data_IF_292593358685
#
_entry.id   IF_292593358685
#
_cell.length_a   1.000
_cell.length_b   1.000
_cell.length_c   1.000
_cell.angle_alpha   90.00
_cell.angle_beta   90.00
_cell.angle_gamma   90.00
#
_symmetry.space_group_name_H-M   'P 1'
#
loop_
_entity.id
_entity.type
_entity.pdbx_description
1 polymer ?
#
# COMPACT_ATOMS: atom_id res chain seq x y z
N UNK A 1 3.57 29.86 4.05
CA UNK A 1 1.90 29.24 3.86
C UNK A 1 2.53 27.94 2.44
N UNK A 2 2.60 26.62 2.77
CA UNK A 2 3.23 25.88 1.94
C UNK A 2 1.57 25.44 0.96
N UNK A 3 2.35 26.24 -0.98
CA UNK A 3 1.38 25.87 -1.28
C UNK A 3 0.28 24.77 -1.82
N UNK A 4 -0.74 24.68 -1.57
CA UNK A 4 -1.55 23.38 -1.47
C UNK A 4 -2.20 23.32 -2.94
N UNK A 5 -1.90 21.96 -3.45
CA UNK A 5 -2.30 21.74 -4.60
C UNK A 5 -3.50 20.50 -4.73
N UNK A 6 -4.22 20.40 -5.38
CA UNK A 6 -5.45 19.16 -5.57
C UNK A 6 -4.69 18.65 -6.82
N UNK A 7 -4.40 17.30 -6.59
CA UNK A 7 -4.51 16.32 -7.51
C UNK A 7 -4.95 14.61 -7.19
N UNK A 8 -5.04 14.12 -8.76
CA UNK A 8 -5.50 12.59 -8.30
C UNK A 8 -4.54 11.57 -7.83
N UNK A 9 -4.62 10.77 -6.98
CA UNK A 9 -3.79 9.72 -6.17
C UNK A 9 -2.68 8.91 -7.88
N UNK A 10 -3.75 9.27 -9.11
CA UNK A 10 -2.53 8.82 -10.45
C UNK A 10 -1.75 9.43 -10.42
N UNK A 11 -2.09 11.17 -11.07
CA UNK A 11 -1.39 12.02 -10.93
C UNK A 11 -0.04 12.31 -9.71
N UNK A 12 -0.39 12.00 -8.52
CA UNK A 12 0.59 12.14 -7.38
C UNK A 12 1.62 11.32 -7.61
N UNK A 13 1.59 9.91 -7.92
CA UNK A 13 2.23 8.98 -8.42
C UNK A 13 3.10 8.94 -9.54
N UNK A 14 2.54 9.69 -10.19
CA UNK A 14 3.23 10.43 -10.97
C UNK A 14 4.00 11.14 -11.07
N UNK A 15 3.52 12.25 -10.77
CA UNK A 15 4.32 13.59 -9.93
C UNK A 15 5.89 13.02 -9.29
N UNK A 16 5.95 11.81 -8.24
CA UNK A 16 6.56 11.37 -7.94
C UNK A 16 7.76 10.83 -8.32
N UNK A 17 6.90 10.24 -9.81
CA UNK A 17 8.23 9.74 -10.35
C UNK A 17 9.02 10.49 -10.94
N UNK A 18 8.49 11.58 -11.88
CA UNK A 18 8.54 12.27 -13.14
C UNK A 18 9.98 13.20 -12.04
N UNK A 19 9.66 13.86 -10.85
CA UNK A 19 10.69 14.62 -9.58
C UNK A 19 11.98 13.59 -9.91
N UNK A 20 12.14 12.58 -9.60
CA UNK A 20 12.53 11.20 -9.42
C UNK A 20 13.21 11.12 -10.75
N UNK A 21 13.27 11.17 -12.06
CA UNK A 21 13.89 10.96 -13.29
C UNK A 21 14.59 12.36 -13.50
N UNK A 22 14.13 13.60 -13.07
CA UNK A 22 14.56 14.56 -13.32
C UNK A 22 15.67 14.86 -12.93
N UNK A 23 15.46 14.57 -11.16
CA UNK A 23 16.63 14.66 -10.08
C UNK A 23 17.75 13.81 -10.50
N UNK A 24 17.28 12.71 -10.59
CA UNK A 24 18.49 11.20 -10.76
C UNK A 24 18.58 10.84 -11.71
N UNK A 25 20.33 10.88 -12.86
CA UNK A 25 19.72 10.73 -13.81
C UNK A 25 19.81 8.84 -14.17
N UNK A 26 20.28 8.51 -12.88
CA UNK A 26 20.40 6.95 -12.81
C UNK A 26 19.24 5.95 -12.19
N UNK A 27 17.79 7.07 -12.12
CA UNK A 27 16.47 6.75 -11.87
C UNK A 27 15.66 6.02 -13.59
N UNK A 28 15.63 5.09 -13.83
CA UNK A 28 14.85 4.96 -14.79
C UNK A 28 13.18 4.09 -14.21
N UNK A 29 12.56 3.78 -15.16
CA UNK A 29 11.29 3.31 -14.85
C UNK A 29 11.20 1.77 -16.05
N UNK A 30 11.08 0.77 -15.96
CA UNK A 30 10.98 0.17 -16.48
C UNK A 30 9.71 -1.57 -16.34
N UNK A 31 9.30 -2.22 -17.21
CA UNK A 31 7.46 -2.57 -16.64
C UNK A 31 7.07 -2.57 -17.87
N UNK A 32 5.99 -3.33 -18.11
CA UNK A 32 5.44 -3.47 -19.19
C UNK A 32 4.32 -2.61 -19.77
N UNK A 33 4.41 -2.32 -20.99
CA UNK A 33 4.14 -0.82 -21.64
C UNK A 33 3.92 0.54 -20.92
N UNK A 34 4.72 0.59 -19.62
CA UNK A 34 4.82 1.87 -19.10
C UNK A 34 5.37 3.30 -19.84
N UNK A 35 6.17 2.76 -20.97
CA UNK A 35 6.59 3.77 -22.48
C UNK A 35 5.32 4.50 -22.74
N UNK A 36 5.41 4.25 -24.33
CA UNK A 36 4.74 4.68 -25.26
C UNK A 36 3.20 4.82 -24.72
N UNK A 37 2.39 3.51 -24.12
CA UNK A 37 1.22 3.77 -23.33
C UNK A 37 0.62 3.99 -22.20
N UNK A 38 1.91 4.32 -21.24
CA UNK A 38 2.23 5.16 -20.53
C UNK A 38 1.55 4.64 -18.93
N UNK A 39 1.26 2.61 -19.10
CA UNK A 39 0.99 1.91 -18.12
C UNK A 39 -0.69 1.23 -18.54
N UNK A 40 -0.88 0.53 -18.29
CA UNK A 40 -1.94 -0.34 -17.70
C UNK A 40 -3.06 0.97 -17.79
N UNK A 41 -3.04 1.28 -16.19
CA UNK A 41 -3.36 2.32 -15.56
C UNK A 41 -2.93 3.80 -15.63
N UNK A 42 -2.83 4.20 -16.58
CA UNK A 42 -2.10 5.24 -17.11
C UNK A 42 -1.34 6.39 -16.38
N UNK A 43 -0.97 5.47 -15.14
CA UNK A 43 0.22 6.21 -14.37
C UNK A 43 1.26 6.58 -14.27
N UNK A 44 2.23 6.01 -15.49
CA UNK A 44 3.34 6.87 -16.19
C UNK A 44 2.98 7.27 -17.71
N UNK A 45 1.92 7.89 -17.93
CA UNK A 45 1.58 8.49 -19.17
C UNK A 45 2.21 10.11 -19.27
N UNK A 46 2.91 9.61 -20.58
CA UNK A 46 3.89 11.46 -20.96
C UNK A 46 4.95 11.30 -20.41
N UNK A 47 5.73 10.36 -18.98
CA UNK A 47 6.96 9.99 -19.02
C UNK A 47 7.23 9.71 -20.08
N UNK A 48 7.20 9.34 -21.01
CA UNK A 48 7.94 8.63 -22.03
C UNK A 48 8.66 9.72 -23.11
N UNK A 49 7.60 10.72 -23.33
CA UNK A 49 7.72 11.70 -24.17
C UNK A 49 8.58 12.41 -23.26
N UNK A 50 8.70 13.15 -22.32
CA UNK A 50 9.59 13.81 -21.50
C UNK A 50 10.60 13.39 -21.49
N UNK A 51 11.44 12.00 -20.64
CA UNK A 51 12.36 11.42 -20.86
C UNK A 51 12.84 10.62 -21.17
N UNK A 52 12.30 9.94 -22.57
CA UNK A 52 12.65 8.98 -23.90
C UNK A 52 12.85 7.31 -23.23
N UNK A 53 13.47 6.63 -24.33
CA UNK A 53 13.26 4.85 -24.12
C UNK A 53 14.14 4.70 -23.08
N UNK A 54 15.30 5.53 -22.93
CA UNK A 54 16.26 5.13 -22.39
C UNK A 54 16.17 5.18 -20.27
N UNK A 55 15.01 5.88 -20.26
CA UNK A 55 14.84 6.38 -19.25
C UNK A 55 13.51 5.88 -18.64
N UNK A 56 12.32 5.38 -19.74
CA UNK A 56 11.05 4.85 -19.61
C UNK A 56 10.95 3.60 -20.25
N UNK A 57 11.62 2.73 -19.67
CA UNK A 57 11.90 1.33 -20.48
C UNK A 57 10.52 0.23 -21.07
N UNK A 58 10.10 0.13 -22.07
CA UNK A 58 8.93 -0.76 -22.16
C UNK A 58 10.11 -2.18 -22.61
N UNK A 59 9.11 -3.64 -21.82
CA UNK A 59 9.50 -4.82 -21.41
C UNK A 59 8.85 -5.81 -22.20
N UNK A 60 9.15 -6.70 -22.21
CA UNK A 60 8.45 -8.00 -22.16
C UNK A 60 7.93 -8.49 -21.55
N UNK A 61 6.49 -9.49 -21.07
CA UNK A 61 5.71 -9.44 -20.21
C UNK A 61 6.83 -10.93 -19.93
N UNK A 62 7.51 -10.68 -18.89
CA UNK A 62 8.44 -11.34 -17.98
C UNK A 62 8.92 -10.69 -16.96
N UNK A 63 7.73 -10.77 -15.39
CA UNK A 63 8.49 -10.28 -14.38
C UNK A 63 9.22 -10.35 -13.83
N UNK A 64 9.47 -12.11 -14.23
CA UNK A 64 11.11 -12.55 -13.25
C UNK A 64 12.06 -11.82 -13.97
N UNK A 65 12.16 -11.60 -14.99
CA UNK A 65 13.18 -11.25 -15.84
C UNK A 65 12.93 -9.39 -15.33
N UNK A 66 12.08 -8.78 -15.41
CA UNK A 66 12.11 -7.62 -15.17
C UNK A 66 12.38 -7.19 -13.61
N UNK A 67 11.99 -7.96 -12.87
CA UNK A 67 12.72 -7.84 -11.29
C UNK A 67 14.05 -8.13 -11.11
N UNK A 68 14.45 -9.40 -12.06
CA UNK A 68 15.85 -9.58 -12.09
C UNK A 68 17.16 -8.74 -12.20
N UNK A 69 16.41 -7.79 -13.73
CA UNK A 69 16.99 -6.82 -14.35
C UNK A 69 17.48 -5.68 -13.63
N UNK A 70 15.91 -5.17 -13.05
CA UNK A 70 15.97 -4.25 -11.88
C UNK A 70 17.20 -4.25 -10.74
N UNK A 71 17.07 -5.51 -10.08
CA UNK A 71 17.96 -5.93 -9.11
C UNK A 71 19.28 -5.83 -9.30
N UNK A 72 19.97 -6.33 -10.56
CA UNK A 72 21.00 -6.04 -11.20
C UNK A 72 21.37 -4.81 -11.69
N UNK A 73 20.23 -4.41 -11.55
CA UNK A 73 20.94 -2.54 -12.61
C UNK A 73 20.66 -1.90 -11.17
N UNK A 74 20.33 -1.89 -9.83
CA UNK A 74 20.22 -1.41 -8.53
C UNK A 74 21.44 -1.76 -8.14
N UNK A 75 22.16 -2.93 -8.38
CA UNK A 75 23.10 -3.66 -7.55
C UNK A 75 24.23 -2.88 -8.32
N UNK A 76 24.46 -2.10 -9.64
CA UNK A 76 25.01 -1.04 -10.24
C UNK A 76 25.24 0.08 -10.14
N UNK A 77 24.25 0.37 -9.06
CA UNK A 77 24.38 1.76 -8.71
C UNK A 77 23.15 2.78 -9.55
N UNK A 78 22.06 1.92 -10.03
CA UNK A 78 21.09 2.52 -10.61
C UNK A 78 19.64 2.28 -10.02
N UNK A 79 18.68 3.46 -10.02
CA UNK A 79 17.32 3.37 -9.14
C UNK A 79 16.54 2.87 -10.18
N UNK A 80 16.15 1.82 -10.33
CA UNK A 80 15.39 0.88 -10.64
C UNK A 80 13.59 1.33 -9.85
N UNK A 81 12.86 1.90 -10.76
CA UNK A 81 10.99 1.62 -10.21
C UNK A 81 10.66 0.37 -11.31
N UNK A 82 10.70 -0.54 -10.80
CA UNK A 82 10.04 -1.86 -12.16
C UNK A 82 8.41 -1.96 -11.26
N UNK A 83 7.90 -1.73 -12.44
CA UNK A 83 6.34 -1.71 -12.66
C UNK A 83 5.88 -3.35 -12.71
N UNK A 84 5.35 -4.08 -12.12
CA UNK A 84 4.68 -5.66 -11.85
C UNK A 84 3.21 -4.90 -12.34
N UNK A 85 2.24 -4.99 -13.50
CA UNK A 85 0.81 -4.60 -13.85
C UNK A 85 0.38 -4.76 -12.31
N UNK A 86 0.09 -5.83 -12.13
CA UNK A 86 -0.80 -5.99 -10.86
C UNK A 86 -0.03 -7.09 -9.94
N UNK A 87 -0.39 -7.18 -8.29
CA UNK A 87 0.08 -7.67 -7.79
C UNK A 87 0.05 -9.12 -7.52
N UNK A 88 -1.00 -9.97 -8.24
CA UNK A 88 -1.21 -10.84 -8.80
C UNK A 88 -0.07 -11.71 -9.37
N UNK A 89 0.65 -11.01 -10.35
CA UNK A 89 1.81 -11.30 -11.36
C UNK A 89 2.98 -11.33 -11.01
N UNK A 90 3.34 -10.34 -9.22
CA UNK A 90 4.51 -10.58 -9.14
C UNK A 90 4.40 -12.17 -8.34
N UNK A 91 3.56 -13.14 -8.29
CA UNK A 91 3.51 -14.51 -8.29
C UNK A 91 5.11 -15.14 -9.36
N UNK A 92 5.02 -14.64 -10.36
CA UNK A 92 5.78 -15.15 -11.59
C UNK A 92 7.50 -14.38 -10.93
N UNK A 93 7.30 -13.59 -10.25
CA UNK A 93 8.73 -12.80 -10.13
C UNK A 93 8.97 -13.63 -8.57
N UNK A 94 8.67 -14.00 -7.76
CA UNK A 94 8.61 -14.02 -6.43
C UNK A 94 10.00 -14.60 -5.99
N UNK A 95 10.44 -15.39 -6.38
CA UNK A 95 11.66 -16.16 -6.55
C UNK A 95 12.69 -14.62 -6.52
N UNK A 96 12.73 -13.58 -7.69
CA UNK A 96 13.64 -12.57 -8.00
C UNK A 96 13.27 -11.61 -6.55
N UNK A 97 12.14 -11.54 -5.99
CA UNK A 97 11.71 -10.61 -5.02
C UNK A 97 12.31 -11.25 -3.74
N UNK A 98 12.03 -12.44 -3.39
CA UNK A 98 12.20 -13.02 -2.03
C UNK A 98 13.57 -13.56 -1.47
N UNK A 99 14.02 -14.05 -2.96
CA UNK A 99 15.39 -14.72 -2.73
C UNK A 99 16.35 -13.76 -3.53
N UNK A 100 16.36 -13.07 -3.97
CA UNK A 100 17.56 -11.92 -4.68
C UNK A 100 16.93 -10.75 -4.32
N UNK A 101 16.42 -10.10 -4.43
CA UNK A 101 16.19 -8.59 -3.99
C UNK A 101 15.86 -8.27 -2.89
N UNK A 102 15.61 -9.32 -1.78
CA UNK A 102 15.62 -8.95 -0.16
C UNK A 102 16.58 -9.47 0.77
N UNK A 103 17.28 -10.69 -0.11
CA UNK A 103 18.36 -10.90 0.42
C UNK A 103 19.90 -10.75 -0.18
N UNK A 104 19.98 -9.94 -1.26
CA UNK A 104 21.49 -9.87 -1.74
C UNK A 104 22.29 -8.60 -0.39
N UNK A 105 21.53 -7.67 0.52
CA UNK A 105 22.33 -7.09 1.57
C UNK A 105 23.16 -7.81 2.54
N UNK A 106 22.19 -9.14 2.74
CA UNK A 106 22.23 -9.86 3.79
C UNK A 106 23.33 -11.03 3.60
N UNK A 107 23.39 -11.57 2.30
CA UNK A 107 24.13 -12.35 1.53
C UNK A 107 25.92 -11.94 1.00
N UNK A 108 25.34 -10.66 1.19
CA UNK A 108 26.75 -9.53 0.27
C UNK A 108 27.39 -9.34 1.85
N UNK A 109 27.08 -10.04 2.97
CA UNK A 109 27.90 -8.80 4.49
C UNK A 109 27.15 -7.47 4.53
N UNK A 110 26.85 -6.90 3.83
CA UNK A 110 26.35 -5.80 3.94
C UNK A 110 26.92 -5.02 2.89
N UNK A 111 28.06 -5.22 2.33
CA UNK A 111 28.80 -4.93 0.99
C UNK A 111 27.97 -4.28 -0.56
N UNK A 112 26.99 -4.88 -0.01
CA UNK A 112 26.18 -4.56 -1.84
C UNK A 112 24.51 -4.75 -1.28
N UNK A 113 24.03 -3.91 -2.44
CA UNK A 113 22.74 -3.39 -1.69
C UNK A 113 21.95 -3.35 -3.39
N UNK A 114 20.20 -3.71 -3.07
CA UNK A 114 19.11 -3.95 -4.06
C UNK A 114 18.75 -2.54 -4.25
N UNK A 115 18.69 -1.37 -3.95
CA UNK A 115 17.77 -1.06 -3.70
C UNK A 115 16.47 0.09 -4.96
N UNK A 116 15.47 -1.52 -5.21
CA UNK A 116 14.83 -1.33 -6.11
C UNK A 116 13.51 -1.09 -5.82
N UNK A 117 12.54 0.13 -6.11
CA UNK A 117 11.31 0.03 -6.07
C UNK A 117 10.00 -0.57 -6.60
N UNK A 118 9.56 -1.73 -6.46
CA UNK A 118 8.90 -2.43 -6.77
C UNK A 118 7.32 -1.99 -6.91
N UNK A 119 6.77 -1.17 -8.06
CA UNK A 119 5.43 -1.00 -8.27
C UNK A 119 4.75 -2.05 -8.55
N UNK A 120 3.53 -2.12 -8.03
CA UNK A 120 2.61 -2.83 -8.03
C UNK A 120 0.83 -2.17 -8.03
N UNK A 121 -0.20 -3.25 -8.41
CA UNK A 121 -1.39 -2.84 -8.09
C UNK A 121 -2.27 -3.88 -7.56
N UNK A 122 -2.91 -3.58 -6.40
CA UNK A 122 -4.26 -4.45 -6.00
C UNK A 122 -5.37 -3.96 -6.33
N UNK A 123 -6.42 -4.56 -6.18
CA UNK A 123 -7.80 -4.22 -6.01
C UNK A 123 -8.44 -5.12 -6.90
N UNK A 124 -9.88 -4.90 -7.18
CA UNK A 124 -10.66 -5.22 -7.46
C UNK A 124 -12.05 -4.43 -8.62
N UNK A 125 -12.77 -5.33 -9.24
CA UNK A 125 -13.86 -4.49 -10.23
C UNK A 125 -14.04 -5.07 -11.42
N UNK A 126 -14.67 -6.45 -11.34
CA UNK A 126 -14.73 -7.57 -12.33
C UNK A 126 -13.49 -8.03 -12.70
N UNK A 127 -12.50 -8.08 -12.15
CA UNK A 127 -11.37 -8.69 -12.52
C UNK A 127 -11.22 -10.31 -12.69
N UNK A 128 -12.06 -10.88 -12.10
CA UNK A 128 -12.23 -12.38 -11.18
C UNK A 128 -11.39 -12.64 -10.33
N UNK A 129 -10.94 -14.25 -10.01
CA UNK A 129 -10.23 -14.96 -9.39
C UNK A 129 -8.69 -14.57 -9.26
N UNK A 130 -8.50 -14.42 -10.17
CA UNK A 130 -6.71 -14.08 -10.43
C UNK A 130 -5.93 -13.07 -10.69
N UNK A 131 -7.17 -12.10 -10.65
CA UNK A 131 -6.56 -10.64 -11.26
C UNK A 131 -7.07 -9.69 -9.97
N UNK A 132 -7.65 -9.96 -8.85
CA UNK A 132 -8.48 -9.50 -7.33
C UNK A 132 -7.80 -10.12 -6.16
N UNK A 133 -6.89 -10.32 -6.35
CA UNK A 133 -5.85 -10.86 -4.77
C UNK A 133 -5.12 -10.12 -4.49
N UNK A 134 -5.23 -10.19 -3.04
CA UNK A 134 -4.30 -9.27 -2.33
C UNK A 134 -3.25 -10.21 -1.21
N UNK A 135 -1.57 -9.97 -2.16
CA UNK A 135 -0.87 -10.51 -1.58
C UNK A 135 0.31 -9.84 -0.75
N UNK A 136 -0.29 -8.37 -0.21
CA UNK A 136 0.51 -7.86 0.66
C UNK A 136 1.27 -8.95 1.44
N UNK A 137 0.32 -9.42 2.81
CA UNK A 137 0.98 -10.33 3.33
C UNK A 137 2.37 -11.38 2.97
N UNK A 138 2.25 -11.56 2.05
CA UNK A 138 3.06 -12.24 2.04
C UNK A 138 5.09 -11.37 1.62
N UNK A 139 4.30 -10.02 0.90
CA UNK A 139 5.59 -9.71 1.09
C UNK A 139 6.09 -8.72 2.49
N UNK A 140 5.36 -8.23 3.15
CA UNK A 140 5.28 -8.29 4.64
C UNK A 140 5.60 -9.37 5.17
N UNK A 141 5.80 -10.35 5.13
CA UNK A 141 6.37 -11.45 5.92
C UNK A 141 7.89 -11.32 5.64
N UNK A 142 8.02 -11.17 4.80
CA UNK A 142 9.71 -11.43 4.00
C UNK A 142 10.71 -10.23 4.80
N UNK A 143 11.65 -10.62 5.41
CA UNK A 143 12.54 -9.81 6.11
C UNK A 143 13.34 -9.30 4.96
N UNK A 144 14.03 -7.96 4.67
CA UNK A 144 14.48 -7.41 4.02
C UNK A 144 13.87 -6.56 2.97
N UNK A 145 12.30 -6.68 2.77
CA UNK A 145 11.88 -5.83 2.30
C UNK A 145 10.70 -4.94 3.22
N UNK A 146 10.95 -3.78 2.32
CA UNK A 146 9.64 -2.88 2.97
C UNK A 146 8.68 -2.58 2.10
N UNK A 147 7.27 -2.82 2.98
CA UNK A 147 5.62 -2.98 2.01
C UNK A 147 5.30 -1.64 2.56
N UNK A 148 4.55 -0.99 1.67
CA UNK A 148 3.98 0.37 1.86
C UNK A 148 2.53 0.50 0.99
N UNK A 149 1.72 0.69 1.38
CA UNK A 149 -0.01 0.60 0.96
C UNK A 149 -0.60 2.21 0.83
N UNK A 150 -0.39 2.98 0.34
CA UNK A 150 -0.67 4.49 0.96
C UNK A 150 -2.22 4.44 0.50
N UNK A 151 -3.26 5.40 1.63
CA UNK A 151 -4.87 5.60 1.30
C UNK A 151 -4.80 6.50 0.30
N UNK A 152 -3.79 7.92 0.48
CA UNK A 152 -4.38 8.99 -0.23
C UNK A 152 -3.77 9.98 -1.48
N UNK A 153 -3.89 10.68 -1.98
CA UNK A 153 -3.06 11.62 -2.90
C UNK A 153 -1.70 11.82 -2.69
N UNK A 154 -1.60 12.68 -1.35
CA UNK A 154 -0.82 13.12 -0.10
C UNK A 154 0.60 11.28 0.11
N UNK A 155 0.06 10.77 0.40
CA UNK A 155 0.58 9.45 0.87
C UNK A 155 1.51 8.74 -0.16
N UNK A 156 0.64 9.01 -1.03
CA UNK A 156 0.93 8.30 -2.90
C UNK A 156 2.37 8.79 -2.98
N UNK A 157 2.31 10.21 -3.21
CA UNK A 157 3.22 11.10 -3.69
C UNK A 157 4.38 10.89 -2.87
N UNK A 158 4.37 11.32 -1.09
CA UNK A 158 5.26 10.84 0.13
C UNK A 158 5.82 9.93 0.59
N UNK A 159 5.25 8.44 0.02
CA UNK A 159 5.89 7.65 0.44
C UNK A 159 6.59 7.16 -0.81
N UNK A 160 6.16 7.33 -2.05
CA UNK A 160 7.07 6.99 -3.33
C UNK A 160 8.04 7.73 -3.72
N UNK A 161 7.80 9.28 -3.13
CA UNK A 161 9.16 9.91 -3.34
C UNK A 161 10.25 9.51 -2.43
N UNK A 162 10.01 9.16 -0.78
CA UNK A 162 10.99 8.09 0.22
C UNK A 162 11.34 6.84 -0.53
N UNK A 163 10.27 6.13 -1.17
CA UNK A 163 11.00 4.70 -1.41
C UNK A 163 12.16 5.00 -2.44
N UNK A 164 12.05 6.27 -3.61
CA UNK A 164 13.16 6.34 -4.19
C UNK A 164 14.68 7.02 -3.57
N UNK A 165 14.63 7.11 -2.20
CA UNK A 165 15.76 7.58 -1.53
C UNK A 165 15.90 6.42 -0.81
N UNK A 166 15.51 5.26 -0.53
CA UNK A 166 15.67 3.84 0.04
C UNK A 166 16.88 3.28 -0.14
N UNK A 167 17.50 2.88 0.62
CA UNK A 167 18.41 2.26 0.37
C UNK A 167 18.57 0.74 0.22
N UNK A 168 17.06 0.43 0.74
CA UNK A 168 16.17 -1.04 0.61
C UNK A 168 15.42 -1.08 -0.22
N UNK A 169 14.92 -2.38 -1.05
CA UNK A 169 13.62 -2.90 -1.80
C UNK A 169 12.37 -2.39 -1.32
N UNK A 170 11.64 -1.76 -2.04
CA UNK A 170 10.30 -0.73 -1.26
C UNK A 170 9.13 -1.94 -2.46
N UNK A 171 8.59 -2.68 -1.39
CA UNK A 171 6.88 -3.40 -2.29
C UNK A 171 6.51 -2.09 -2.24
N UNK A 172 6.08 -1.17 -3.56
CA UNK A 172 4.50 -0.11 -3.04
C UNK A 172 3.56 -0.62 -3.96
N UNK A 173 2.35 -1.02 -3.04
CA UNK A 173 1.43 -1.50 -3.41
C UNK A 173 0.37 -0.17 -3.86
N UNK A 174 -0.11 0.09 -4.94
CA UNK A 174 -1.15 0.63 -5.09
C UNK A 174 -2.44 0.37 -5.09
N UNK A 175 -3.40 0.95 -5.30
CA UNK A 175 -4.85 0.24 -5.42
C UNK A 175 -5.56 0.80 -6.32
N UNK A 176 -6.45 0.05 -7.34
CA UNK A 176 -6.79 0.53 -8.13
C UNK A 176 -8.35 1.31 -8.08
N UNK A 177 -8.97 1.25 -7.26
CA UNK A 177 -9.80 2.22 -6.83
C UNK A 177 -9.75 3.64 -6.73
N UNK A 178 -8.29 4.05 -5.97
CA UNK A 178 -7.51 4.68 -5.72
C UNK A 178 -7.36 5.71 -6.61
N UNK A 179 -7.13 5.40 -7.99
CA UNK A 179 -6.41 6.39 -8.70
C UNK A 179 -7.27 7.46 -9.16
N UNK A 180 -8.71 7.62 -9.33
CA UNK A 180 -9.41 8.68 -9.35
C UNK A 180 -9.65 9.77 -8.08
N UNK A 181 -9.34 9.01 -7.02
CA UNK A 181 -9.67 10.07 -5.77
C UNK A 181 -8.55 10.88 -5.80
N UNK A 182 -9.08 12.17 -5.58
CA UNK A 182 -8.24 12.97 -5.77
C UNK A 182 -7.89 13.91 -3.50
N UNK A 183 -7.12 14.70 -3.40
CA UNK A 183 -6.26 14.79 -2.29
C UNK A 183 -5.53 16.39 -2.32
N UNK A 184 -5.39 17.03 -1.08
CA UNK A 184 -4.07 17.92 -1.50
C UNK A 184 -3.20 17.27 -1.06
N UNK A 185 -1.99 18.02 -1.21
CA UNK A 185 -0.85 17.98 -1.10
C UNK A 185 0.55 19.30 -1.16
N UNK A 186 1.28 19.41 -0.71
CA UNK A 186 2.24 20.52 -0.98
C UNK A 186 2.77 20.36 -2.97
N UNK A 187 2.60 20.89 -3.28
CA UNK A 187 3.50 21.78 -4.45
C UNK A 187 4.88 21.18 -4.20
N UNK A 188 5.55 20.65 -5.30
CA UNK A 188 7.53 20.07 -5.12
C UNK A 188 7.05 18.66 -4.38
N UNK A 189 8.55 18.46 -4.11
CA UNK A 189 8.81 17.19 -3.33
C UNK A 189 8.39 17.35 -2.15
N UNK A 190 7.91 16.33 -1.80
CA UNK A 190 8.21 16.13 -0.29
C UNK A 190 8.20 14.74 -0.18
N UNK A 191 8.63 14.18 1.59
CA UNK A 191 8.05 12.66 1.99
C UNK A 191 7.46 12.66 3.11
N UNK A 192 6.91 11.55 2.97
CA UNK A 192 6.35 10.64 4.03
C UNK A 192 7.24 9.66 4.82
N UNK A 193 7.63 9.39 5.95
CA UNK A 193 8.57 7.99 6.16
C UNK A 193 7.86 6.90 6.71
N UNK A 194 8.46 5.92 6.21
CA UNK A 194 7.86 4.67 6.47
C UNK A 194 7.62 4.78 7.87
N UNK A 195 7.11 3.34 8.20
CA UNK A 195 6.92 3.19 9.69
C UNK A 195 6.29 4.43 10.33
N UNK A 196 5.74 5.24 9.94
CA UNK A 196 4.71 6.39 10.97
C UNK A 196 3.55 6.06 10.05
N UNK A 197 2.68 5.97 11.15
CA UNK A 197 1.03 6.11 10.92
C UNK A 197 0.66 7.46 10.80
N UNK A 198 -0.64 7.73 9.99
CA UNK A 198 -1.75 9.01 10.32
C UNK A 198 -3.20 8.35 11.14
N UNK A 199 -3.40 9.04 12.25
CA UNK A 199 -4.58 9.33 12.93
C UNK A 199 -5.54 9.74 11.65
N UNK A 200 -6.20 9.46 10.74
CA UNK A 200 -7.08 10.10 9.78
C UNK A 200 -8.47 10.83 10.66
N UNK A 201 -8.65 10.38 11.56
CA UNK A 201 -9.78 10.74 12.43
C UNK A 201 -9.63 10.53 13.97
N UNK A 202 -9.33 11.46 14.62
CA UNK A 202 -9.44 11.22 15.70
C UNK A 202 -10.74 10.72 16.44
N UNK A 203 -11.00 9.90 17.71
CA UNK A 203 -12.06 9.27 18.07
C UNK A 203 -11.62 8.75 19.81
N UNK A 204 -12.51 7.98 20.48
CA UNK A 204 -12.60 7.63 22.22
C UNK A 204 -13.23 6.46 22.34
N UNK A 205 -14.14 6.00 21.43
CA UNK A 205 -15.11 4.93 21.68
C UNK A 205 -14.74 3.91 21.03
N UNK A 206 -13.74 4.09 20.02
CA UNK A 206 -13.16 2.46 19.21
C UNK A 206 -11.82 3.03 18.65
N UNK A 207 -11.00 2.02 17.79
CA UNK A 207 -10.02 2.65 17.08
C UNK A 207 -10.79 1.30 15.83
N UNK A 208 -10.30 1.77 15.23
CA UNK A 208 -10.30 1.06 13.85
C UNK A 208 -8.93 1.28 12.67
N UNK A 209 -7.83 0.29 12.83
CA UNK A 209 -6.68 -0.09 12.86
C UNK A 209 -6.42 -0.39 10.75
N UNK A 210 -6.47 -0.01 10.04
CA UNK A 210 -6.87 -0.01 8.51
C UNK A 210 -5.32 0.50 7.40
N UNK A 211 -5.59 0.28 6.38
CA UNK A 211 -4.50 0.70 5.12
C UNK A 211 -5.65 1.11 4.08
N UNK A 212 -4.85 1.76 2.75
CA UNK A 212 -5.53 1.41 1.79
C UNK A 212 -6.82 1.89 1.24
N UNK A 213 -7.42 1.30 0.83
CA UNK A 213 -8.58 1.99 0.69
C UNK A 213 -9.68 1.26 1.61
N UNK A 214 -9.42 0.83 2.74
CA UNK A 214 -9.97 0.21 3.64
C UNK A 214 -9.95 1.33 4.07
N UNK A 215 -8.98 2.50 4.54
CA UNK A 215 -9.11 3.57 4.95
C UNK A 215 -10.28 4.39 4.54
N UNK A 216 -10.35 4.63 3.30
CA UNK A 216 -12.12 5.48 3.45
C UNK A 216 -13.38 4.64 3.39
N UNK A 217 -13.01 3.38 3.54
CA UNK A 217 -14.54 2.63 4.31
C UNK A 217 -14.65 3.18 5.63
N UNK A 218 -13.68 2.98 6.10
CA UNK A 218 -13.51 3.47 7.62
C UNK A 218 -13.97 4.74 7.99
N UNK A 219 -13.60 5.72 7.32
CA UNK A 219 -13.98 6.91 6.97
C UNK A 219 -14.98 7.11 7.16
N UNK A 220 -15.82 6.95 5.70
CA UNK A 220 -17.26 7.29 5.90
C UNK A 220 -18.17 6.78 6.68
N UNK A 221 -17.99 5.30 7.26
CA UNK A 221 -18.70 4.42 8.32
C UNK A 221 -18.33 5.35 9.69
N UNK A 222 -16.92 5.70 9.89
CA UNK A 222 -16.65 6.60 11.14
C UNK A 222 -17.96 7.99 11.39
N UNK A 223 -17.87 8.05 9.88
CA UNK A 223 -18.87 9.87 9.89
C UNK A 223 -20.44 9.16 9.75
N UNK A 224 -20.79 8.49 9.78
CA UNK A 224 -22.12 7.76 9.42
C UNK A 224 -22.49 7.82 11.34
N UNK A 225 -21.52 7.13 11.98
CA UNK A 225 -21.69 6.23 13.26
C UNK A 225 -21.58 8.18 14.43
N UNK A 226 -20.43 9.22 14.10
CA UNK A 226 -20.85 10.12 14.37
C UNK A 226 -21.80 10.87 14.67
N UNK A 227 -22.99 10.98 13.68
CA UNK A 227 -24.21 11.73 13.18
C UNK A 227 -24.96 9.97 14.74
N UNK A 228 -24.85 9.74 15.01
CA UNK A 228 -25.22 8.41 16.72
C UNK A 228 -24.45 8.87 18.17
N UNK A 229 -23.28 9.71 17.50
CA UNK A 229 -22.59 9.74 18.61
C UNK A 229 -21.73 9.06 19.41
N UNK A 230 -21.31 7.87 18.28
CA UNK A 230 -20.21 7.16 18.48
C UNK A 230 -19.14 7.55 17.82
N UNK A 231 -17.87 8.49 18.47
CA UNK A 231 -16.79 9.02 18.23
C UNK A 231 -15.95 7.71 17.40
N UNK A 232 -15.42 7.10 16.88
CA UNK A 232 -14.59 5.99 15.88
C UNK A 232 -13.26 7.12 15.31
N UNK A 233 -11.99 6.19 15.81
CA UNK A 233 -10.72 6.24 15.98
C UNK A 233 -10.26 5.74 14.27
N UNK A 234 -9.81 6.36 13.00
CA UNK A 234 -9.11 5.83 11.92
C UNK A 234 -7.79 5.69 12.37
N UNK A 235 -6.98 4.90 12.15
CA UNK A 235 -5.29 4.78 12.54
C UNK A 235 -5.14 3.58 10.83
N UNK A 236 -4.83 5.14 9.63
CA UNK A 236 -4.30 4.48 8.37
C UNK A 236 -2.77 3.97 8.83
N UNK A 237 -1.85 2.78 8.79
CA UNK A 237 -0.89 2.38 9.21
C UNK A 237 0.13 3.12 7.79
N UNK A 238 -0.66 2.87 6.48
CA UNK A 238 0.60 3.62 5.75
C UNK A 238 1.76 2.39 5.00
N UNK A 239 2.11 2.03 5.85
CA UNK A 239 3.47 1.15 6.19
C UNK A 239 2.96 -0.12 6.85
N UNK A 240 3.22 -1.15 6.27
CA UNK A 240 2.86 -2.24 6.81
C UNK A 240 3.94 -3.51 7.20
N UNK A 241 5.18 -2.80 6.46
CA UNK A 241 6.54 -3.34 6.87
C UNK A 241 7.91 -1.42 6.79
N UNK A 242 7.90 -1.37 8.05
CA UNK A 242 7.57 -1.66 8.95
C UNK A 242 6.19 -1.04 9.71
N UNK A 243 5.72 -1.46 10.61
CA UNK A 243 4.45 -0.84 11.14
C UNK A 243 4.62 0.03 12.13
N UNK A 244 3.96 0.87 12.22
CA UNK A 244 3.91 1.64 13.66
C UNK A 244 3.14 1.39 14.92
N UNK A 245 3.50 0.60 15.51
CA UNK A 245 3.35 -0.15 16.55
C UNK A 245 3.09 1.03 17.94
N UNK A 246 3.34 2.14 17.96
CA UNK A 246 3.30 2.95 18.77
C UNK A 246 2.18 4.26 18.31
N UNK A 247 1.75 4.55 17.18
CA UNK A 247 0.47 4.85 17.22
C UNK A 247 -0.70 4.13 17.35
N UNK A 248 -0.59 2.82 16.80
CA UNK A 248 -1.53 1.87 17.20
C UNK A 248 -1.73 1.55 18.38
N UNK A 249 -0.69 1.69 19.28
CA UNK A 249 -1.29 1.12 20.78
C UNK A 249 -1.32 2.31 21.66
N UNK A 250 -1.01 3.14 20.98
CA UNK A 250 -1.44 4.98 21.46
C UNK A 250 -3.29 5.13 21.41
N UNK A 251 -3.62 4.94 20.00
CA UNK A 251 -4.82 4.55 20.00
C UNK A 251 -5.54 3.91 20.59
N UNK A 252 -5.15 2.40 20.59
CA UNK A 252 -5.77 1.28 20.80
C UNK A 252 -6.03 1.32 22.61
N UNK A 253 -4.96 1.86 23.46
CA UNK A 253 -5.06 2.05 25.12
C UNK A 253 -6.17 3.45 25.09
N UNK A 254 -6.31 4.22 24.02
CA UNK A 254 -7.21 5.32 24.28
C UNK A 254 -8.94 5.09 24.68
N UNK A 255 -9.16 3.74 23.04
CA UNK A 255 -10.19 3.72 23.10
C UNK A 255 -11.09 2.51 23.57
N UNK A 256 -9.85 1.63 24.15
CA UNK A 256 -9.71 0.63 24.98
C UNK A 256 -10.88 -0.45 23.68
N UNK A 257 -10.96 -0.45 22.64
CA UNK A 257 -11.91 -1.58 21.63
C UNK A 257 -10.90 -1.20 20.45
N UNK A 258 -11.21 -2.26 19.81
CA UNK A 258 -10.04 -2.40 18.42
C UNK A 258 -11.00 -3.10 17.25
N UNK A 259 -11.07 -2.79 16.22
CA UNK A 259 -11.31 -3.18 14.85
C UNK A 259 -10.23 -3.50 14.20
N UNK A 260 -8.98 -4.60 13.83
CA UNK A 260 -8.42 -4.60 12.28
C UNK A 260 -9.52 -4.50 10.95
N UNK A 261 -9.49 -3.84 10.00
CA UNK A 261 -10.04 -3.98 8.89
C UNK A 261 -9.11 -3.41 7.58
N UNK A 262 -9.24 -4.69 7.01
CA UNK A 262 -8.21 -5.40 5.87
C UNK A 262 -9.32 -5.53 4.57
N UNK A 263 -8.58 -5.66 3.64
CA UNK A 263 -9.17 -6.04 2.23
C UNK A 263 -8.35 -7.66 1.85
N UNK A 264 -7.03 -7.58 2.31
CA UNK A 264 -6.60 -9.64 2.00
C UNK A 264 -7.72 -10.38 3.14
N UNK A 265 -7.47 -11.74 2.94
CA UNK A 265 -8.49 -12.66 3.48
C UNK A 265 -7.94 -12.69 5.03
N UNK A 266 -8.60 -13.20 5.70
CA UNK A 266 -8.71 -13.40 7.05
C UNK A 266 -7.25 -14.55 7.68
N UNK A 267 -7.34 -15.35 7.11
CA UNK A 267 -6.52 -16.22 7.33
C UNK A 267 -5.24 -15.78 6.86
N UNK A 268 -4.15 -15.92 7.60
CA UNK A 268 -2.69 -15.55 7.27
C UNK A 268 -2.49 -14.65 6.70
N UNK A 269 -3.37 -13.44 6.95
CA UNK A 269 -3.53 -11.98 6.12
C UNK A 269 -3.12 -10.72 7.33
N UNK A 270 -2.55 -9.75 7.11
CA UNK A 270 -1.95 -8.82 7.67
C UNK A 270 -2.92 -8.26 9.17
N UNK A 271 -4.36 -8.35 8.93
CA UNK A 271 -5.02 -8.21 10.21
C UNK A 271 -4.58 -9.12 11.57
N UNK A 272 -4.34 -10.50 11.41
CA UNK A 272 -3.92 -11.61 12.07
C UNK A 272 -2.57 -10.83 13.08
N UNK A 273 -1.64 -10.73 12.43
CA UNK A 273 -0.51 -10.34 12.77
C UNK A 273 -0.65 -8.86 13.74
N UNK A 274 -1.73 -8.09 13.68
CA UNK A 274 -2.26 -6.90 14.22
C UNK A 274 -2.95 -6.97 15.03
N UNK A 275 -3.66 -8.08 14.92
CA UNK A 275 -5.03 -8.33 16.29
C UNK A 275 -3.99 -9.04 17.23
N UNK A 276 -3.00 -9.73 17.33
CA UNK A 276 -2.39 -10.56 17.82
C UNK A 276 -1.66 -9.70 18.82
N UNK A 277 -0.59 -9.12 18.13
CA UNK A 277 0.06 -7.73 18.71
C UNK A 277 -0.69 -7.21 19.69
N UNK A 278 -1.92 -6.36 19.41
CA UNK A 278 -2.53 -5.92 19.70
C UNK A 278 -3.26 -6.29 21.08
N UNK A 279 -3.70 -7.63 21.21
CA UNK A 279 -4.09 -8.49 22.11
C UNK A 279 -3.28 -8.21 23.20
N UNK A 280 -1.58 -9.23 22.63
CA UNK A 280 -0.56 -9.28 23.79
C UNK A 280 -0.65 -7.82 24.35
N UNK A 281 -0.16 -6.71 23.75
CA UNK A 281 0.72 -5.21 24.08
C UNK A 281 0.03 -4.58 24.61
N UNK A 282 -1.54 -4.31 24.48
CA UNK A 282 -2.35 -3.85 25.10
C UNK A 282 -3.65 -4.53 25.94
N UNK A 283 -3.10 -6.00 26.20
CA UNK A 283 -3.84 -6.41 26.96
C UNK A 283 -4.68 -6.15 28.23
N UNK A 284 -3.79 -5.57 29.07
CA UNK A 284 -4.45 -4.55 29.83
C UNK A 284 -6.00 -3.26 30.36
N UNK A 285 -5.53 -3.33 28.68
CA UNK A 285 -6.09 -1.52 28.28
C UNK A 285 -7.96 -2.44 27.26
N UNK A 286 -8.03 -3.71 26.96
CA UNK A 286 -8.92 -3.84 26.28
C UNK A 286 -9.90 -4.42 26.77
N UNK A 287 -11.40 -3.40 26.61
CA UNK A 287 -12.72 -3.72 26.95
C UNK A 287 -13.14 -5.18 26.62
N UNK A 288 -12.40 -5.43 25.26
CA UNK A 288 -13.53 -6.13 24.22
C UNK A 288 -12.29 -7.00 23.60
N UNK A 289 -12.20 -8.16 22.92
CA UNK A 289 -11.36 -9.16 22.15
C UNK A 289 -11.43 -8.17 21.04
N UNK A 290 -9.64 -8.17 20.52
CA UNK A 290 -9.70 -7.30 19.48
C UNK A 290 -10.69 -8.09 17.86
N UNK A 291 -11.21 -7.40 17.57
CA UNK A 291 -11.69 -7.71 16.19
C UNK A 291 -11.36 -7.62 15.08
N UNK A 292 -11.84 -8.60 13.58
CA UNK A 292 -11.43 -8.44 12.57
C UNK A 292 -12.23 -8.66 11.69
N UNK A 293 -12.06 -7.61 10.56
CA UNK A 293 -13.37 -7.52 9.33
C UNK A 293 -11.72 -7.63 8.21
N UNK A 294 -12.30 -8.60 7.28
CA UNK A 294 -11.61 -8.63 6.30
C UNK A 294 -12.69 -9.00 4.86
N UNK A 295 -11.91 -9.31 3.65
CA UNK A 295 -12.75 -10.00 2.50
C UNK A 295 -13.22 -11.37 2.97
N UNK A 296 -14.89 -12.08 2.43
CA UNK A 296 -14.65 -13.15 2.61
C UNK A 296 -13.86 -14.32 1.93
N UNK A 297 -13.42 -15.67 2.13
CA UNK A 297 -12.18 -16.31 1.95
C UNK A 297 -12.75 -17.17 1.10
N UNK A 298 -12.93 -16.41 0.04
CA UNK A 298 -13.08 -17.43 -1.31
C UNK A 298 -12.59 -16.11 -2.73
N UNK A 299 -12.44 -17.66 -3.71
CA UNK A 299 -11.99 -16.67 -5.29
C UNK A 299 -12.61 -15.61 -5.55
N UNK A 300 -12.46 -14.54 -5.71
CA UNK A 300 -13.24 -13.80 -6.08
C UNK A 300 -14.38 -14.03 -7.35
N UNK A 301 -15.28 -13.70 -7.54
CA UNK A 301 -16.14 -13.82 -8.43
C UNK A 301 -16.43 -12.81 -9.76
N UNK A 302 -16.54 -12.93 -11.05
CA UNK A 302 -16.70 -11.71 -11.84
C UNK A 302 -17.73 -10.96 -11.60
N UNK A 303 -19.16 -11.63 -11.27
CA UNK A 303 -20.06 -11.50 -11.13
C UNK A 303 -20.71 -9.79 -9.96
N UNK A 304 -20.78 -9.00 -10.42
CA UNK A 304 -20.59 -7.65 -9.61
C UNK A 304 -21.49 -7.82 -8.34
N UNK A 305 -22.52 -8.29 -8.31
CA UNK A 305 -23.20 -8.63 -6.96
C UNK A 305 -22.72 -9.10 -6.11
N UNK A 306 -21.81 -11.11 -6.47
CA UNK A 306 -21.65 -11.43 -5.58
C UNK A 306 -20.00 -10.92 -5.09
N UNK A 307 -19.24 -10.25 -6.26
CA UNK A 307 -17.94 -9.45 -5.91
C UNK A 307 -18.17 -8.30 -5.03
N UNK A 308 -19.11 -7.85 -4.60
CA UNK A 308 -19.96 -6.68 -3.85
C UNK A 308 -19.91 -6.93 -1.86
N UNK A 309 -20.59 -8.42 -2.44
CA UNK A 309 -20.63 -9.18 -1.25
C UNK A 309 -19.18 -9.70 -0.26
N UNK A 310 -18.37 -10.26 -1.20
CA UNK A 310 -16.97 -10.63 -0.77
C UNK A 310 -16.57 -9.29 0.11
N UNK A 311 -16.40 -7.99 -0.28
CA UNK A 311 -15.46 -7.47 0.86
C UNK A 311 -16.39 -6.23 1.68
N UNK A 312 -15.64 -6.18 2.81
CA UNK A 312 -16.12 -5.11 3.50
C UNK A 312 -16.85 -4.09 2.87
N UNK A 313 -17.88 -3.38 3.11
CA UNK A 313 -17.73 -1.55 2.96
C UNK A 313 -18.74 -0.95 4.28
N UNK A 314 -18.98 -0.24 4.12
CA UNK A 314 -19.50 0.69 4.97
C UNK A 314 -20.67 0.55 5.88
N UNK A 315 -21.17 -0.32 5.39
CA UNK A 315 -22.61 -0.46 6.13
C UNK A 315 -21.82 -1.85 6.74
N UNK A 316 -21.37 -3.03 6.21
CA UNK A 316 -21.06 -3.90 7.42
C UNK A 316 -19.88 -3.47 8.46
N UNK A 317 -19.10 -2.69 8.39
CA UNK A 317 -18.60 -1.90 9.07
C UNK A 317 -19.02 -1.08 10.08
N UNK A 318 -20.10 -0.76 9.89
CA UNK A 318 -21.16 0.68 10.82
C UNK A 318 -22.16 -0.38 11.62
N UNK A 319 -22.41 -1.67 11.01
CA UNK A 319 -23.26 -2.59 11.74
C UNK A 319 -22.14 -3.42 12.80
N UNK A 320 -20.63 -3.72 11.96
CA UNK A 320 -19.98 -4.64 13.24
C UNK A 320 -19.43 -3.67 14.49
N UNK A 321 -19.04 -2.11 14.21
CA UNK A 321 -18.87 -1.10 15.20
C UNK A 321 -19.96 -1.07 16.59
N UNK A 322 -21.51 -1.05 15.94
CA UNK A 322 -22.39 -1.19 16.74
C UNK A 322 -22.85 -2.37 17.63
N UNK A 323 -22.59 -3.52 16.72
CA UNK A 323 -22.42 -4.38 18.11
C UNK A 323 -21.00 -4.63 19.06
N UNK A 324 -20.21 -3.79 18.60
CA UNK A 324 -18.74 -3.94 19.15
C UNK A 324 -18.98 -3.23 20.49
N UNK A 325 -19.97 -2.14 20.13
CA UNK A 325 -20.38 -1.12 21.66
C UNK A 325 -21.48 -1.42 21.77
N UNK A 326 -22.39 -2.53 21.94
CA UNK A 326 -24.00 -2.95 22.65
C UNK A 326 -23.40 -3.51 23.39
#
# INVERSE_FOLDING_TARGET
MTDLIQMTYRDALKEAMREALRRDETAVIMGEEVGVWGGTYAVTRGLYDEFGAQRVIDTPIAEMGIIGVATGAAMGGMKPIAEIMTINFALVAIDQIVNNTAKIHSMFGGTMRAPVVIRTTAGWGQLAATHSQSFEAWFAYVPGLIVVMPSTAYDAKGLLTTAMYSQNPVIFIEHTRLYGEKGELPKGEFRVPFGVADVKRQGKDLTIVTYSRMTHVALNAAKDLAQQGIEVEVVDVRSLRPLDWATIMNSVRKTHRALVLTEDWMTFGVSGEIAARIAHDAFDYLDAPVERMTQAEVPLPYAPNLEKMAFPDEAKVFAKIKEMLA
#
